data_IF_125523656833
#
_entry.id   IF_125523656833
#
_cell.length_a   1.000
_cell.length_b   1.000
_cell.length_c   1.000
_cell.angle_alpha   90.00
_cell.angle_beta   90.00
_cell.angle_gamma   90.00
#
_symmetry.space_group_name_H-M   'P 1'
#
loop_
_entity.id
_entity.type
_entity.pdbx_description
1 polymer ?
#
# COMPACT_ATOMS: atom_id res chain seq x y z
N UNK A 1 -27.33 -5.81 42.88
CA UNK A 1 -26.30 -5.68 42.86
C UNK A 1 -25.42 -5.50 41.52
N UNK A 2 -25.58 -4.91 40.92
CA UNK A 2 -25.02 -4.87 39.17
C UNK A 2 -23.55 -5.17 39.38
N UNK A 3 -23.19 -6.51 39.52
CA UNK A 3 -21.53 -6.17 38.92
C UNK A 3 -21.12 -6.68 37.88
N UNK A 4 -21.19 -5.38 37.12
CA UNK A 4 -20.68 -5.31 35.86
C UNK A 4 -19.29 -5.96 35.74
N UNK A 5 -19.01 -6.72 34.59
CA UNK A 5 -18.36 -8.03 34.41
C UNK A 5 -16.63 -7.16 33.86
N UNK A 6 -15.94 -6.49 34.73
CA UNK A 6 -14.76 -5.77 34.74
C UNK A 6 -13.75 -6.40 33.30
N UNK A 7 -14.04 -8.01 33.23
CA UNK A 7 -13.48 -9.04 32.09
C UNK A 7 -13.84 -8.49 30.74
N UNK A 8 -15.11 -7.62 30.29
CA UNK A 8 -15.57 -7.88 29.14
C UNK A 8 -15.03 -7.02 28.14
N UNK A 9 -14.86 -5.55 29.22
CA UNK A 9 -14.14 -3.90 28.33
C UNK A 9 -12.72 -4.51 27.98
N UNK A 10 -11.79 -5.64 28.56
CA UNK A 10 -10.64 -5.77 28.21
C UNK A 10 -10.88 -6.06 26.52
N UNK A 11 -11.83 -7.35 26.50
CA UNK A 11 -11.29 -8.23 25.28
C UNK A 11 -11.95 -7.27 23.93
N UNK A 12 -12.93 -6.40 24.24
CA UNK A 12 -13.46 -5.92 22.85
C UNK A 12 -12.15 -4.73 22.52
N UNK A 13 -11.54 -4.43 23.38
CA UNK A 13 -10.46 -3.26 22.59
C UNK A 13 -9.39 -3.86 21.97
N UNK A 14 -9.12 -5.00 21.74
CA UNK A 14 -7.86 -5.65 21.16
C UNK A 14 -7.52 -5.36 19.82
N UNK A 15 -8.78 -4.93 19.09
CA UNK A 15 -8.85 -4.59 17.12
C UNK A 15 -8.68 -3.51 16.82
N UNK A 16 -8.13 -2.27 18.19
CA UNK A 16 -8.14 -1.37 17.86
C UNK A 16 -6.50 -0.81 17.66
N UNK A 17 -5.81 -1.51 18.46
CA UNK A 17 -4.46 -1.65 19.05
C UNK A 17 -3.64 -2.41 17.54
N UNK A 18 -4.18 -2.71 16.81
CA UNK A 18 -3.77 -3.41 15.41
C UNK A 18 -3.90 -2.56 14.16
N UNK A 19 -4.65 -1.53 13.94
CA UNK A 19 -5.33 -0.84 13.19
C UNK A 19 -4.39 0.39 12.92
N UNK A 20 -3.20 0.41 13.87
CA UNK A 20 -2.31 1.52 14.26
C UNK A 20 -1.28 1.35 14.16
N UNK A 21 -0.40 -0.23 13.90
CA UNK A 21 0.91 -0.04 13.31
C UNK A 21 1.24 1.13 12.25
N UNK A 22 2.08 1.84 12.69
CA UNK A 22 2.53 2.30 11.64
C UNK A 22 3.85 1.49 10.78
N UNK A 23 3.16 1.36 9.04
CA UNK A 23 3.81 0.58 8.42
C UNK A 23 5.61 0.95 8.59
N UNK A 24 6.45 0.11 8.83
CA UNK A 24 7.46 0.66 8.99
C UNK A 24 8.18 0.79 7.77
N UNK A 25 9.39 2.15 7.88
CA UNK A 25 9.42 2.68 6.63
C UNK A 25 11.13 1.45 6.07
N UNK A 26 10.91 0.62 5.05
CA UNK A 26 11.92 -0.18 4.63
C UNK A 26 13.36 0.71 4.20
N UNK A 27 14.79 0.64 4.90
CA UNK A 27 15.27 0.57 4.71
C UNK A 27 16.78 -0.05 4.33
N UNK A 28 16.37 -1.63 3.96
CA UNK A 28 17.10 -2.31 4.32
C UNK A 28 17.10 -2.93 2.67
N UNK A 29 17.56 -2.80 1.27
CA UNK A 29 17.97 -2.82 0.55
C UNK A 29 17.62 -4.40 0.03
N UNK A 30 17.98 -5.20 0.71
CA UNK A 30 17.95 -6.78 0.97
C UNK A 30 16.55 -7.08 0.85
N UNK A 31 15.47 -6.29 1.46
CA UNK A 31 13.63 -6.45 2.24
C UNK A 31 13.32 -6.05 0.62
N UNK A 32 14.26 -4.79 -0.07
CA UNK A 32 12.97 -4.75 -1.94
C UNK A 32 12.58 -5.63 -2.51
N UNK A 33 11.15 -6.37 -2.97
CA UNK A 33 11.05 -7.04 -3.60
C UNK A 33 11.44 -6.61 -5.20
N UNK A 34 11.45 -8.06 -6.02
CA UNK A 34 11.34 -7.29 -7.26
C UNK A 34 10.31 -6.91 -8.02
N UNK A 35 10.58 -6.28 -8.86
CA UNK A 35 8.57 -5.17 -9.54
C UNK A 35 9.60 -5.20 -10.56
N UNK A 36 8.09 -5.02 -11.52
CA UNK A 36 8.51 -4.75 -12.84
C UNK A 36 7.59 -3.27 -12.93
N UNK A 37 8.44 -1.99 -13.76
CA UNK A 37 7.66 -1.01 -14.04
C UNK A 37 6.82 -1.18 -15.47
N UNK A 38 5.44 -0.42 -15.61
CA UNK A 38 5.05 -0.51 -16.56
C UNK A 38 6.76 0.79 -17.31
N UNK A 39 6.22 -0.14 -19.02
CA UNK A 39 6.87 0.66 -20.06
C UNK A 39 6.74 1.85 -20.02
N UNK A 40 6.92 3.07 -19.76
CA UNK A 40 7.00 4.44 -20.28
C UNK A 40 6.45 4.24 -21.74
N UNK A 41 7.40 3.89 -22.97
CA UNK A 41 6.95 4.12 -23.76
C UNK A 41 6.02 3.35 -24.74
N UNK A 42 5.04 2.85 -23.64
CA UNK A 42 3.72 2.44 -24.08
C UNK A 42 2.77 3.42 -23.93
N UNK A 43 1.62 3.64 -24.35
CA UNK A 43 0.60 4.94 -24.33
C UNK A 43 -0.46 3.57 -23.50
N UNK A 44 -1.57 4.18 -22.90
CA UNK A 44 -2.63 3.64 -21.75
C UNK A 44 -3.12 2.69 -22.80
N UNK A 45 -3.49 3.26 -24.14
CA UNK A 45 -4.03 2.44 -25.69
C UNK A 45 -3.24 0.83 -25.91
N UNK A 46 -2.19 0.95 -25.87
CA UNK A 46 -1.13 0.19 -26.04
C UNK A 46 -0.28 0.51 -27.34
N UNK A 47 -0.74 1.88 -27.93
CA UNK A 47 0.29 1.99 -28.49
C UNK A 47 2.10 2.50 -28.17
N UNK A 48 3.24 1.93 -28.93
CA UNK A 48 4.29 2.50 -28.89
C UNK A 48 4.68 3.87 -29.08
N UNK A 49 5.51 4.27 -28.04
CA UNK A 49 5.70 5.59 -28.34
C UNK A 49 6.87 5.53 -29.10
N UNK A 50 7.43 6.32 -30.32
CA UNK A 50 8.49 6.07 -31.49
C UNK A 50 9.40 7.81 -31.51
N UNK A 51 8.22 8.20 -31.07
CA UNK A 51 9.00 9.84 -31.63
C UNK A 51 8.67 10.34 -30.61
N UNK A 52 8.56 12.18 -30.41
CA UNK A 52 8.22 13.10 -29.31
C UNK A 52 7.25 13.65 -29.90
N UNK A 53 6.48 13.26 -31.09
CA UNK A 53 5.00 13.78 -31.21
C UNK A 53 4.40 13.23 -30.48
N UNK A 54 4.52 11.77 -30.62
CA UNK A 54 3.35 10.64 -29.58
C UNK A 54 4.06 10.68 -28.53
N UNK A 55 5.01 11.03 -28.05
CA UNK A 55 5.51 11.26 -26.50
C UNK A 55 4.46 12.35 -25.90
N UNK A 56 4.15 13.54 -26.57
CA UNK A 56 3.38 14.67 -26.00
C UNK A 56 2.15 15.02 -26.14
N UNK A 57 1.70 14.18 -27.38
CA UNK A 57 -0.35 14.22 -27.97
C UNK A 57 -0.74 12.62 -27.23
N UNK A 58 -0.28 12.07 -27.30
CA UNK A 58 -0.56 10.79 -26.52
C UNK A 58 -1.12 10.45 -24.70
#
# INVERSE_FOLDING_TARGET
MLGMNRGIAVLLLAPALLAGQRRDVNYDESKVPKFTLPDPLVCEDGTPVRDPKTWREK
#
